data_IF_498937731897
#
_entry.id   IF_498937731897
#
_cell.length_a   1.000
_cell.length_b   1.000
_cell.length_c   1.000
_cell.angle_alpha   90.00
_cell.angle_beta   90.00
_cell.angle_gamma   90.00
#
_symmetry.space_group_name_H-M   'P 1'
#
loop_
_entity.id
_entity.type
_entity.pdbx_description
1 polymer ?
#
# COMPACT_ATOMS: atom_id res chain seq x y z
N UNK A 1 56.93 -37.24 8.99
CA UNK A 1 55.92 -37.08 9.78
C UNK A 1 54.95 -35.38 8.85
N UNK A 2 54.32 -35.94 7.99
CA UNK A 2 53.65 -34.62 7.47
C UNK A 2 52.45 -33.84 7.63
N UNK A 3 52.03 -33.28 8.78
CA UNK A 3 51.07 -32.51 9.29
C UNK A 3 50.00 -32.06 8.51
N UNK A 4 49.05 -32.60 7.51
CA UNK A 4 47.98 -32.37 6.83
C UNK A 4 46.99 -31.60 7.49
N UNK A 5 46.91 -30.01 7.27
CA UNK A 5 45.87 -28.93 8.18
C UNK A 5 44.83 -29.47 7.07
N UNK A 6 43.77 -29.36 7.85
CA UNK A 6 42.44 -29.35 6.97
C UNK A 6 41.84 -28.30 7.31
N UNK A 7 41.60 -27.42 5.79
CA UNK A 7 41.34 -26.13 5.99
C UNK A 7 39.51 -26.41 5.66
N UNK A 8 38.61 -26.70 6.68
CA UNK A 8 36.96 -26.81 6.77
C UNK A 8 36.81 -25.13 5.84
N UNK A 9 36.30 -25.26 5.18
CA UNK A 9 35.79 -24.02 4.32
C UNK A 9 34.48 -24.40 4.74
N UNK A 10 34.07 -22.93 5.25
CA UNK A 10 32.64 -22.71 5.84
C UNK A 10 31.96 -22.41 4.35
N UNK A 11 30.87 -22.73 4.15
CA UNK A 11 30.18 -22.25 3.14
C UNK A 11 28.99 -21.51 3.83
N UNK A 12 29.36 -20.36 4.03
CA UNK A 12 28.43 -19.08 4.17
C UNK A 12 27.12 -19.36 3.49
N UNK A 13 26.34 -20.07 3.75
CA UNK A 13 24.98 -20.21 2.42
C UNK A 13 24.12 -18.15 2.91
N UNK A 14 24.30 -18.18 1.79
CA UNK A 14 23.56 -17.03 1.20
C UNK A 14 21.81 -16.70 1.61
N UNK A 15 21.20 -17.30 3.06
CA UNK A 15 20.16 -16.85 3.08
C UNK A 15 19.23 -16.45 2.33
N UNK A 16 19.53 -16.71 0.88
CA UNK A 16 18.14 -15.84 -0.15
C UNK A 16 16.29 -15.57 0.76
N UNK A 17 16.08 -14.64 0.28
CA UNK A 17 14.69 -14.29 1.03
C UNK A 17 14.19 -15.51 0.23
N UNK A 18 13.11 -16.03 0.98
CA UNK A 18 11.78 -16.74 0.19
C UNK A 18 10.73 -15.47 -0.14
N UNK A 19 10.45 -15.74 -1.50
CA UNK A 19 9.52 -14.67 -2.03
C UNK A 19 7.94 -15.18 -1.80
N UNK A 20 7.01 -14.97 -1.54
CA UNK A 20 5.57 -15.23 -1.35
C UNK A 20 4.32 -14.39 -2.07
N UNK A 21 4.17 -14.73 -3.17
CA UNK A 21 2.81 -14.20 -3.96
C UNK A 21 1.89 -13.88 -3.44
N UNK A 22 1.60 -12.43 -3.52
CA UNK A 22 -0.26 -12.22 -3.11
C UNK A 22 -1.06 -13.07 -3.96
N UNK A 23 -1.62 -13.84 -3.31
CA UNK A 23 -2.92 -14.47 -4.00
C UNK A 23 -4.44 -14.14 -3.55
N UNK A 24 -4.73 -12.77 -2.67
CA UNK A 24 -5.78 -12.42 -2.62
C UNK A 24 -5.41 -10.82 -1.91
N UNK A 25 -6.27 -9.95 -2.09
CA UNK A 25 -6.22 -8.32 -1.75
C UNK A 25 -7.46 -7.77 -1.39
N UNK A 26 -7.51 -6.63 -0.54
CA UNK A 26 -8.42 -6.07 -0.60
C UNK A 26 -7.86 -4.56 0.31
N UNK A 27 -8.10 -3.68 -0.89
CA UNK A 27 -7.48 -2.83 -0.73
C UNK A 27 -8.75 -1.28 -0.88
N UNK A 28 -8.77 -0.44 0.25
CA UNK A 28 -9.87 0.33 0.56
C UNK A 28 -9.26 1.75 1.08
N UNK A 29 -10.14 2.84 -0.07
CA UNK A 29 -9.97 4.50 0.27
C UNK A 29 -11.07 5.33 0.72
N UNK A 30 -10.64 5.97 1.62
CA UNK A 30 -11.24 7.39 1.90
C UNK A 30 -10.96 8.22 1.31
N UNK A 31 -11.44 9.61 0.61
CA UNK A 31 -11.29 11.17 0.79
C UNK A 31 -12.79 12.01 0.80
N UNK A 32 -11.95 13.30 1.41
CA UNK A 32 -13.10 14.01 1.89
C UNK A 32 -12.85 15.14 1.50
N UNK A 33 -14.27 16.30 1.69
CA UNK A 33 -14.80 17.12 1.42
C UNK A 33 -15.17 18.00 2.41
N UNK A 34 -15.03 19.50 2.74
CA UNK A 34 -15.70 19.94 3.29
C UNK A 34 -16.73 20.95 2.37
N UNK A 35 -17.55 21.02 2.17
CA UNK A 35 -18.76 21.59 1.70
C UNK A 35 -19.36 22.51 2.65
N UNK A 36 -18.97 24.39 2.33
CA UNK A 36 -19.53 25.41 3.56
C UNK A 36 -19.02 24.72 4.75
N UNK A 37 -20.20 24.30 5.86
CA UNK A 37 -19.58 23.67 7.06
C UNK A 37 -19.75 22.07 6.99
N UNK A 38 -20.28 21.65 6.08
CA UNK A 38 -20.54 19.92 6.42
C UNK A 38 -19.15 19.44 5.35
N UNK A 39 -19.16 18.23 6.47
CA UNK A 39 -18.04 17.42 5.81
C UNK A 39 -18.98 16.11 5.55
N UNK A 40 -18.08 16.02 4.48
CA UNK A 40 -18.62 14.41 3.23
C UNK A 40 -17.26 13.63 3.28
N UNK A 41 -17.54 12.20 2.81
CA UNK A 41 -16.31 11.75 2.26
C UNK A 41 -16.82 10.60 1.04
N UNK A 42 -16.21 10.34 0.38
CA UNK A 42 -16.54 9.41 -0.81
C UNK A 42 -15.33 8.05 -0.27
N UNK A 43 -15.95 7.11 -0.38
CA UNK A 43 -14.75 5.96 -0.48
C UNK A 43 -14.85 4.51 -1.33
N UNK A 44 -14.18 3.83 -1.61
CA UNK A 44 -13.81 2.80 -2.89
C UNK A 44 -12.65 1.81 -2.61
N UNK A 45 -12.18 0.65 -3.40
CA UNK A 45 -11.65 0.12 -3.59
C UNK A 45 -10.71 0.37 -4.84
N UNK A 46 -9.00 0.21 -4.39
CA UNK A 46 -8.40 -0.23 -5.77
C UNK A 46 -7.87 -1.63 -5.84
N UNK A 47 -7.80 -2.00 -7.30
CA UNK A 47 -7.54 -3.95 -7.12
C UNK A 47 -5.74 -3.93 -6.87
N UNK A 48 -5.75 -4.89 -6.63
CA UNK A 48 -3.95 -5.34 -6.68
C UNK A 48 -3.88 -5.82 -7.87
N UNK A 49 -2.85 -5.05 -8.50
CA UNK A 49 -2.17 -5.95 -10.00
C UNK A 49 -1.39 -7.16 -9.63
N UNK A 50 -0.48 -6.47 -8.84
CA UNK A 50 0.80 -7.88 -8.27
C UNK A 50 1.15 -7.72 -6.66
N UNK A 51 1.51 -8.64 -6.61
CA UNK A 51 2.28 -7.73 -5.03
C UNK A 51 3.23 -9.13 -4.49
N UNK A 52 4.01 -9.41 -3.73
CA UNK A 52 4.78 -10.12 -3.29
C UNK A 52 5.83 -9.80 -1.81
N UNK A 53 5.78 -10.46 -0.85
CA UNK A 53 6.15 -10.30 0.59
C UNK A 53 7.12 -11.59 0.47
N UNK A 54 8.58 -10.68 1.31
CA UNK A 54 10.11 -11.64 1.13
C UNK A 54 10.37 -11.83 2.32
N UNK A 55 10.31 -13.32 2.77
CA UNK A 55 10.08 -13.96 4.18
C UNK A 55 11.75 -14.02 4.68
N UNK A 56 12.53 -14.38 5.30
CA UNK A 56 13.58 -14.90 5.95
C UNK A 56 13.29 -15.87 7.23
N UNK A 57 13.29 -17.12 7.09
CA UNK A 57 12.45 -18.12 8.04
C UNK A 57 11.30 -17.63 7.86
N UNK A 58 10.57 -17.59 8.82
CA UNK A 58 9.47 -17.17 9.33
C UNK A 58 8.67 -15.85 9.95
N UNK A 59 9.98 -15.19 9.29
CA UNK A 59 9.76 -13.36 9.74
C UNK A 59 9.51 -12.82 8.05
N UNK A 60 8.36 -11.45 8.14
CA UNK A 60 8.73 -10.76 6.96
C UNK A 60 9.74 -10.00 6.62
N UNK A 61 10.53 -9.74 5.91
CA UNK A 61 11.76 -9.15 6.04
C UNK A 61 11.46 -7.84 4.39
N UNK A 62 10.50 -7.74 3.76
CA UNK A 62 10.50 -7.00 2.74
C UNK A 62 9.13 -7.54 1.96
N UNK A 63 8.25 -6.92 1.01
CA UNK A 63 7.67 -7.28 -0.20
C UNK A 63 7.12 -5.77 -0.82
N UNK A 64 6.91 -6.06 -2.29
CA UNK A 64 6.13 -4.80 -2.96
C UNK A 64 4.80 -5.24 -3.74
N UNK A 65 3.92 -4.15 -3.32
CA UNK A 65 2.77 -4.44 -3.67
C UNK A 65 2.40 -3.08 -5.28
N UNK A 66 2.05 -3.59 -6.29
CA UNK A 66 1.69 -2.82 -7.13
C UNK A 66 -0.09 -2.93 -7.37
N UNK A 67 -0.41 -1.40 -7.40
CA UNK A 67 -2.16 -1.20 -7.56
C UNK A 67 -2.18 -1.06 -9.23
N UNK A 68 -3.63 -1.10 -9.04
CA UNK A 68 -3.83 -0.94 -10.60
C UNK A 68 -4.76 0.38 -10.78
N UNK A 69 -4.09 1.33 -10.96
CA UNK A 69 -5.28 2.82 -10.63
C UNK A 69 -6.12 2.99 -11.93
N UNK A 70 -6.00 2.13 -12.59
CA UNK A 70 -7.34 2.24 -13.42
C UNK A 70 -8.55 1.56 -13.22
N UNK A 71 -8.19 0.46 -12.08
CA UNK A 71 -9.30 0.22 -11.32
C UNK A 71 -9.97 0.64 -10.36
N UNK A 72 -9.42 2.02 -9.79
CA UNK A 72 -10.16 2.52 -8.88
C UNK A 72 -11.33 2.66 -9.09
N UNK A 73 -12.23 2.51 -7.79
CA UNK A 73 -13.38 2.92 -7.72
C UNK A 73 -14.03 3.15 -6.21
N UNK A 74 -15.06 4.25 -7.03
CA UNK A 74 -16.24 4.37 -5.59
C UNK A 74 -17.05 3.25 -5.37
N UNK A 75 -17.20 3.48 -3.86
CA UNK A 75 -18.02 1.93 -3.35
C UNK A 75 -19.25 2.57 -2.59
N UNK A 76 -19.27 3.83 -2.29
CA UNK A 76 -20.16 4.34 -1.54
C UNK A 76 -21.44 5.86 -2.44
N UNK A 77 -21.13 4.96 -3.98
CA UNK A 77 -21.91 5.63 -5.27
C UNK A 77 -22.78 4.57 -6.10
N UNK A 78 -23.72 5.29 -6.93
CA UNK A 78 -24.31 4.25 -7.65
C UNK A 78 -24.29 4.99 -8.91
N UNK A 79 -24.41 3.80 -10.40
CA UNK A 79 -25.21 4.98 -11.33
C UNK A 79 -24.19 5.83 -11.86
N UNK A 80 -24.39 6.89 -12.37
CA UNK A 80 -23.97 7.92 -12.82
C UNK A 80 -23.12 8.91 -12.08
N UNK A 81 -23.12 8.93 -10.50
CA UNK A 81 -22.79 9.98 -9.70
C UNK A 81 -21.34 9.37 -9.60
N UNK A 82 -21.51 7.54 -9.68
CA UNK A 82 -20.48 6.62 -8.86
C UNK A 82 -19.31 7.17 -10.26
N UNK A 83 -19.91 7.10 -12.02
CA UNK A 83 -19.16 6.84 -12.98
C UNK A 83 -18.69 8.31 -13.23
N UNK A 84 -19.35 9.54 -12.75
CA UNK A 84 -19.14 10.72 -12.28
C UNK A 84 -17.59 10.95 -12.27
N UNK A 85 -17.38 10.26 -10.43
CA UNK A 85 -16.44 10.25 -9.54
C UNK A 85 -14.94 9.54 -10.27
N UNK A 86 -15.97 8.15 -10.69
CA UNK A 86 -14.58 7.49 -11.23
C UNK A 86 -13.80 7.82 -12.14
N UNK A 87 -14.37 8.65 -13.32
CA UNK A 87 -13.73 9.20 -13.94
C UNK A 87 -12.94 10.42 -13.76
N UNK A 88 -13.65 11.15 -12.86
CA UNK A 88 -12.33 12.43 -12.28
C UNK A 88 -11.39 11.90 -11.62
N UNK A 89 -11.44 10.79 -10.94
CA UNK A 89 -10.63 10.11 -9.94
C UNK A 89 -9.22 9.93 -10.62
N UNK A 90 -9.54 9.50 -11.92
CA UNK A 90 -8.75 8.45 -13.26
C UNK A 90 -8.41 9.71 -13.91
N UNK A 91 -8.90 10.65 -14.37
CA UNK A 91 -8.10 11.77 -15.44
C UNK A 91 -7.03 12.87 -14.55
N UNK A 92 -6.69 13.83 -15.39
CA UNK A 92 -5.23 14.50 -14.90
C UNK A 92 -5.63 15.35 -14.05
N UNK A 93 -7.06 15.95 -13.60
CA UNK A 93 -6.67 16.69 -12.36
C UNK A 93 -6.66 15.80 -10.93
N UNK A 94 -6.74 14.57 -11.29
CA UNK A 94 -6.46 13.33 -9.82
C UNK A 94 -5.16 12.60 -10.25
N UNK A 95 -5.38 11.30 -10.74
CA UNK A 95 -4.21 10.04 -10.25
C UNK A 95 -3.52 9.95 -11.96
N UNK A 96 -4.32 10.22 -13.14
CA UNK A 96 -3.63 10.04 -13.92
C UNK A 96 -3.33 9.33 -14.75
N UNK A 97 -4.29 8.78 -14.71
CA UNK A 97 -4.48 6.69 -14.60
C UNK A 97 -4.34 6.56 -15.78
N UNK A 98 -4.45 6.89 -17.18
CA UNK A 98 -4.26 6.90 -18.46
C UNK A 98 -2.15 6.83 -18.37
N UNK A 99 -1.51 7.75 -18.12
CA UNK A 99 -0.30 8.04 -17.55
C UNK A 99 0.38 7.20 -16.63
N UNK A 100 -0.18 7.26 -15.87
CA UNK A 100 0.62 6.55 -14.29
C UNK A 100 -0.68 5.29 -14.27
N UNK A 101 -0.83 4.35 -14.76
CA UNK A 101 -1.73 3.17 -14.66
C UNK A 101 -1.66 2.13 -12.95
N UNK A 102 -0.31 2.74 -12.86
CA UNK A 102 -0.44 1.81 -11.37
C UNK A 102 0.46 3.05 -10.76
N UNK A 103 -0.03 2.32 -9.03
CA UNK A 103 0.51 2.34 -7.89
C UNK A 103 2.06 1.72 -7.52
N UNK A 104 2.96 1.88 -6.77
CA UNK A 104 3.68 0.88 -5.79
C UNK A 104 4.05 1.35 -4.38
N UNK A 105 4.11 0.06 -3.80
CA UNK A 105 4.26 0.39 -2.21
C UNK A 105 5.23 -0.39 -2.04
N UNK A 106 6.59 -0.26 -1.56
CA UNK A 106 7.65 -1.11 -1.45
C UNK A 106 8.43 -0.85 0.10
N UNK A 107 8.28 -2.01 0.83
CA UNK A 107 8.66 -2.17 2.25
C UNK A 107 10.05 -2.01 2.51
N UNK A 108 10.54 -1.20 3.18
CA UNK A 108 11.93 -0.68 3.22
C UNK A 108 12.26 -1.37 4.91
N UNK A 109 11.31 -1.48 5.79
CA UNK A 109 11.25 -1.99 7.07
C UNK A 109 10.24 -2.15 8.09
N UNK A 110 10.65 -3.06 8.65
CA UNK A 110 9.38 -4.06 9.55
C UNK A 110 9.98 -3.53 10.94
N UNK A 111 9.56 -2.83 11.95
CA UNK A 111 9.69 -2.37 13.60
C UNK A 111 8.38 -3.46 14.20
N UNK A 112 8.97 -4.24 14.93
CA UNK A 112 7.68 -4.29 16.60
C UNK A 112 7.26 -3.36 16.87
N UNK A 113 6.06 -4.13 17.18
CA UNK A 113 5.39 -3.04 18.01
C UNK A 113 5.05 -3.48 18.98
N UNK A 114 4.55 -2.85 20.42
CA UNK A 114 4.05 -3.38 21.31
C UNK A 114 2.53 -3.27 21.21
N UNK A 115 2.10 -2.73 20.82
CA UNK A 115 0.41 -2.48 20.27
C UNK A 115 -0.22 -4.47 20.32
N UNK A 116 -1.09 -4.18 20.90
CA UNK A 116 -2.21 -5.65 21.24
C UNK A 116 -2.21 -6.59 19.96
N UNK A 117 -2.47 -5.52 18.94
CA UNK A 117 -3.42 -5.58 17.63
C UNK A 117 -2.80 -5.75 16.09
N UNK A 118 -1.94 -4.79 16.32
CA UNK A 118 -1.17 -4.44 14.86
C UNK A 118 0.18 -4.43 15.59
N UNK A 119 1.25 -5.56 15.47
CA UNK A 119 2.07 -6.42 16.03
C UNK A 119 3.20 -5.83 15.68
N UNK A 120 3.11 -4.77 13.88
CA UNK A 120 4.53 -4.38 13.41
C UNK A 120 4.01 -2.88 13.43
N UNK A 121 5.07 -1.94 13.04
CA UNK A 121 4.82 -0.65 12.20
C UNK A 121 5.83 -1.17 10.70
N UNK A 122 4.69 -1.23 9.70
CA UNK A 122 5.41 -1.21 7.93
C UNK A 122 5.93 0.21 7.74
N UNK A 123 7.33 0.48 7.50
CA UNK A 123 7.64 1.63 6.27
C UNK A 123 7.85 1.13 5.12
N UNK A 124 7.67 2.26 4.28
CA UNK A 124 8.00 1.60 2.58
C UNK A 124 7.75 2.99 2.13
N UNK A 125 8.01 2.94 0.99
CA UNK A 125 8.25 4.35 0.12
C UNK A 125 6.68 3.94 -0.96
N UNK A 126 5.87 4.71 -0.85
CA UNK A 126 4.76 4.91 -2.04
C UNK A 126 4.75 5.47 -2.78
N UNK A 127 4.66 5.01 -4.17
CA UNK A 127 5.04 5.98 -5.20
C UNK A 127 3.36 6.16 -5.99
N UNK A 128 3.29 7.43 -6.61
CA UNK A 128 2.09 7.51 -7.13
C UNK A 128 2.39 8.70 -7.92
N UNK A 129 1.92 8.56 -9.13
CA UNK A 129 2.20 10.08 -10.74
C UNK A 129 3.98 9.93 -10.76
N UNK A 130 4.69 8.66 -10.21
CA UNK A 130 6.22 9.04 -10.53
C UNK A 130 6.83 9.40 -9.47
N UNK A 131 6.59 9.97 -8.34
CA UNK A 131 6.39 10.88 -6.94
C UNK A 131 6.49 9.37 -6.16
N UNK A 132 7.67 9.86 -5.03
CA UNK A 132 7.78 8.58 -4.06
C UNK A 132 8.09 9.16 -3.01
N UNK A 133 7.53 8.88 -1.96
CA UNK A 133 7.19 9.48 -0.94
C UNK A 133 7.53 8.03 0.24
N UNK A 134 8.18 8.65 1.44
CA UNK A 134 7.70 7.72 2.78
C UNK A 134 6.50 7.32 3.33
N UNK A 135 6.00 6.06 3.46
CA UNK A 135 4.52 5.75 3.98
C UNK A 135 4.79 4.94 4.85
N UNK A 136 4.27 5.18 6.59
CA UNK A 136 4.58 3.85 7.47
C UNK A 136 3.13 4.04 7.80
N UNK A 137 2.58 2.76 8.36
CA UNK A 137 1.24 2.32 8.76
C UNK A 137 1.34 0.81 10.15
N UNK A 138 0.40 0.97 10.98
CA UNK A 138 0.77 -0.12 12.02
C UNK A 138 -0.23 -1.23 11.37
N UNK A 139 0.44 -2.48 11.37
CA UNK A 139 -0.20 -3.48 10.99
C UNK A 139 -0.25 -4.80 12.10
N UNK A 140 -1.44 -5.51 11.83
CA UNK A 140 -0.94 -7.05 11.95
C UNK A 140 -0.54 -7.71 11.21
N UNK A 141 0.60 -8.65 11.48
CA UNK A 141 1.24 -9.49 10.56
C UNK A 141 1.39 -10.91 11.23
N UNK A 142 0.98 -12.20 10.30
CA UNK A 142 0.92 -13.30 11.05
C UNK A 142 1.30 -14.53 9.97
N UNK A 143 2.09 -15.06 10.03
CA UNK A 143 2.46 -16.08 9.22
C UNK A 143 2.16 -17.66 10.13
N UNK A 144 1.56 -18.52 9.00
CA UNK A 144 1.12 -19.77 9.63
C UNK A 144 0.96 -21.08 8.30
N UNK A 145 1.15 -22.24 8.28
CA UNK A 145 1.38 -23.04 7.44
C UNK A 145 1.76 -22.70 5.90
N UNK A 146 2.54 -21.77 5.68
CA UNK A 146 2.82 -20.83 4.86
C UNK A 146 1.87 -19.89 4.32
N UNK A 147 1.36 -19.99 4.45
CA UNK A 147 0.59 -18.14 4.19
C UNK A 147 0.89 -17.02 5.35
N UNK A 148 0.92 -16.05 4.78
CA UNK A 148 1.27 -14.75 5.21
C UNK A 148 0.43 -13.67 5.05
N UNK A 149 -0.83 -13.26 6.59
CA UNK A 149 -1.43 -12.38 6.62
C UNK A 149 -1.24 -10.96 7.10
N UNK A 150 -0.84 -10.01 6.16
CA UNK A 150 -0.94 -8.64 6.57
C UNK A 150 -2.18 -7.93 6.41
N UNK A 151 -2.72 -7.49 7.60
CA UNK A 151 -3.78 -6.24 7.74
C UNK A 151 -3.30 -4.75 8.29
N UNK A 152 -3.49 -3.91 7.65
CA UNK A 152 -3.40 -2.50 8.13
C UNK A 152 -3.90 -2.06 9.02
N UNK A 153 -3.80 -1.37 10.04
CA UNK A 153 -4.75 -0.39 10.64
C UNK A 153 -5.56 0.83 9.80
N UNK A 154 -6.30 1.21 9.76
CA UNK A 154 -6.41 2.52 8.95
C UNK A 154 -5.36 4.19 9.29
N UNK A 155 -5.06 3.88 8.01
CA UNK A 155 -3.74 5.05 7.71
C UNK A 155 -3.91 6.05 6.85
N UNK A 156 -3.13 6.98 6.82
CA UNK A 156 -3.53 8.57 6.35
C UNK A 156 -2.25 8.66 5.54
N UNK A 157 -2.23 9.38 4.36
CA UNK A 157 -1.10 10.02 3.66
C UNK A 157 -1.91 11.41 3.49
N UNK A 158 -0.56 12.64 3.04
CA UNK A 158 -0.76 13.46 2.03
C UNK A 158 -0.92 13.26 0.44
N UNK A 159 -2.12 13.43 -0.19
CA UNK A 159 -2.21 13.07 -1.28
C UNK A 159 -1.22 14.40 -2.59
N UNK A 160 -1.25 15.58 -2.09
CA UNK A 160 -0.47 16.40 -2.61
C UNK A 160 1.34 16.21 -2.68
N UNK A 161 2.29 15.46 -1.47
CA UNK A 161 3.14 14.81 -1.94
C UNK A 161 3.13 14.22 -3.31
N UNK A 162 2.08 13.47 -3.97
CA UNK A 162 2.50 12.85 -5.05
C UNK A 162 2.00 13.60 -6.12
N UNK A 163 1.66 15.16 -6.05
CA UNK A 163 0.94 16.13 -7.62
C UNK A 163 0.08 15.45 -7.56
N UNK A 164 -1.16 14.93 -6.55
CA UNK A 164 -2.42 14.77 -6.68
C UNK A 164 -3.02 16.44 -5.87
N UNK A 165 -2.94 17.20 -7.06
CA UNK A 165 -2.96 18.75 -6.50
C UNK A 165 -4.93 19.44 -6.46
N UNK A 166 -5.46 18.39 -7.21
CA UNK A 166 -7.07 19.34 -7.61
C UNK A 166 -7.09 19.93 -6.35
N UNK A 167 -7.91 20.89 -6.54
CA UNK A 167 -8.68 21.48 -5.63
C UNK A 167 -10.32 21.76 -6.44
N UNK A 168 -11.16 22.27 -5.55
CA UNK A 168 -12.46 22.54 -6.35
C UNK A 168 -12.50 24.26 -6.84
N UNK A 169 -12.64 24.18 -7.95
CA UNK A 169 -13.59 25.61 -8.22
C UNK A 169 -14.60 25.81 -8.02
N UNK A 170 -15.11 25.38 -7.31
CA UNK A 170 -16.79 25.39 -6.61
C UNK A 170 -16.09 26.58 -5.22
N UNK A 171 -16.85 27.91 -4.81
CA UNK A 171 -16.58 28.25 -3.54
C UNK A 171 -17.18 27.73 -2.59
N UNK A 172 -16.52 27.75 -1.42
CA UNK A 172 -16.96 27.22 -0.42
C UNK A 172 -16.81 25.39 -0.30
N UNK A 173 -15.84 25.01 -0.98
CA UNK A 173 -15.44 23.44 -1.40
C UNK A 173 -14.12 23.09 -1.42
N UNK A 174 -13.85 22.56 0.04
CA UNK A 174 -12.45 22.18 -0.10
C UNK A 174 -12.29 20.51 -0.03
N UNK A 175 -11.48 20.38 -0.93
CA UNK A 175 -10.98 18.86 -0.99
C UNK A 175 -9.62 18.45 -0.21
N UNK A 176 -9.95 17.77 1.12
CA UNK A 176 -9.11 17.09 1.99
C UNK A 176 -7.88 17.15 1.50
N UNK A 177 -6.46 17.37 1.90
CA UNK A 177 -5.18 16.35 1.47
C UNK A 177 -5.00 15.58 1.86
N UNK A 178 -5.70 15.06 2.93
CA UNK A 178 -5.65 13.61 3.57
C UNK A 178 -6.63 12.41 2.80
N UNK A 179 -5.49 11.24 2.22
CA UNK A 179 -6.52 10.23 2.06
C UNK A 179 -5.77 8.63 2.76
N UNK A 180 -7.30 8.44 3.27
CA UNK A 180 -6.99 7.25 4.56
C UNK A 180 -7.46 5.93 3.75
N UNK A 181 -6.32 4.90 3.92
CA UNK A 181 -6.19 3.51 3.00
C UNK A 181 -6.40 2.69 4.55
N UNK A 182 -7.18 1.48 3.86
CA UNK A 182 -6.67 0.24 5.05
C UNK A 182 -6.53 -0.81 4.04
N UNK A 183 -5.54 -1.45 4.30
CA UNK A 183 -4.88 -2.81 2.99
C UNK A 183 -5.03 -4.05 3.89
N UNK A 184 -5.39 -4.86 3.07
CA UNK A 184 -5.24 -6.64 3.47
C UNK A 184 -4.64 -7.60 2.46
N UNK A 185 -3.88 -7.95 3.15
CA UNK A 185 -3.12 -9.03 1.87
C UNK A 185 -3.22 -10.71 2.22
N UNK A 186 -2.80 -11.45 1.46
CA UNK A 186 -2.52 -12.75 1.99
C UNK A 186 -1.42 -13.09 1.20
N UNK A 187 -0.51 -13.67 0.79
CA UNK A 187 0.35 -14.29 0.37
C UNK A 187 0.95 -15.90 0.58
N UNK A 188 0.97 -16.58 -0.31
CA UNK A 188 1.31 -18.04 -0.18
C UNK A 188 2.68 -18.18 -1.15
#
# INVERSE_FOLDING_TARGET
MKKVALFAVLIGGLAFGQSKKVVASDVNWWGYKIAKTEASSHNGKINLKSGNIVMKGNQVVGGTFVLDMTSINATDLSGEYQTKLNNHLKNGDFFEADKFPTATYTITSLKKNSDKVYNYIVKGNLTIKGKTNAVSFPAKIAYSKGVVSLVSDKFTFDRQKFDVAYQSSMQDVLVKDDIDMLVKVTAK
#
